data_IF_678146810318
#
_entry.id   IF_678146810318
#
_cell.length_a   1.000
_cell.length_b   1.000
_cell.length_c   1.000
_cell.angle_alpha   90.00
_cell.angle_beta   90.00
_cell.angle_gamma   90.00
#
_symmetry.space_group_name_H-M   'P 1'
#
loop_
_entity.id
_entity.type
_entity.pdbx_description
1 polymer ?
#
# COMPACT_ATOMS: atom_id res chain seq x y z
N UNK A 1 4.56 -0.77 12.18
CA UNK A 1 4.82 -1.52 13.38
C UNK A 1 3.47 -1.67 14.44
N UNK A 2 3.13 -0.41 14.70
CA UNK A 2 2.31 -0.30 15.75
C UNK A 2 1.00 -1.25 15.12
N UNK A 3 0.35 -0.93 14.10
CA UNK A 3 -0.51 -2.00 13.78
C UNK A 3 -0.12 -3.36 13.62
N UNK A 4 0.85 -3.87 13.69
CA UNK A 4 1.37 -5.67 13.85
C UNK A 4 1.02 -5.43 15.80
N UNK A 5 1.44 -4.27 16.12
CA UNK A 5 1.66 -4.68 18.20
C UNK A 5 0.26 -4.66 18.43
N UNK A 6 -0.55 -3.72 17.91
CA UNK A 6 -2.22 -3.69 18.20
C UNK A 6 -2.65 -5.07 17.43
N UNK A 7 -2.23 -6.04 16.99
CA UNK A 7 -2.74 -7.34 16.26
C UNK A 7 -3.90 -7.14 15.04
N UNK A 8 -3.69 -5.77 14.38
CA UNK A 8 -4.11 -5.06 13.26
C UNK A 8 -3.46 -5.85 11.93
N UNK A 9 -4.59 -6.26 11.11
CA UNK A 9 -4.21 -6.56 9.55
C UNK A 9 -3.38 -5.65 8.81
N UNK A 10 -2.25 -5.94 8.69
CA UNK A 10 -1.04 -5.50 7.80
C UNK A 10 -1.21 -5.94 6.52
N UNK A 11 -0.74 -4.89 5.31
CA UNK A 11 -0.31 -4.98 4.33
C UNK A 11 0.26 -4.26 3.83
N UNK A 12 1.39 -4.46 3.16
CA UNK A 12 2.61 -4.22 2.50
C UNK A 12 3.03 -4.30 0.94
N UNK A 13 2.54 -3.43 0.57
CA UNK A 13 2.91 -3.73 -1.07
C UNK A 13 4.13 -3.42 -1.53
N UNK A 14 5.20 -4.08 -1.42
CA UNK A 14 6.89 -3.82 -1.76
C UNK A 14 7.61 -5.11 -2.22
N UNK A 15 8.69 -4.64 -3.15
CA UNK A 15 9.33 -5.78 -3.48
C UNK A 15 11.22 -5.58 -3.79
N UNK A 16 12.07 -6.78 -3.80
CA UNK A 16 13.33 -6.43 -3.78
C UNK A 16 14.30 -5.51 -2.80
N UNK A 17 14.94 -4.47 -3.01
CA UNK A 17 15.44 -4.31 -1.77
C UNK A 17 14.91 -3.29 -1.00
N UNK A 18 14.22 -2.64 -1.81
CA UNK A 18 12.96 -1.89 -1.13
C UNK A 18 12.06 -2.67 -0.13
N UNK A 19 11.65 -3.74 -0.28
CA UNK A 19 11.05 -4.90 0.65
C UNK A 19 12.05 -4.75 1.63
N UNK A 20 13.35 -5.29 1.44
CA UNK A 20 14.28 -6.30 2.63
C UNK A 20 14.21 -4.64 3.53
N UNK A 21 14.48 -3.21 2.90
CA UNK A 21 14.80 -2.55 3.99
C UNK A 21 13.38 -1.82 5.03
N UNK A 22 12.40 -2.95 4.25
CA UNK A 22 11.14 -2.35 5.55
C UNK A 22 11.43 -3.46 6.18
N UNK A 23 11.88 -5.05 5.92
CA UNK A 23 12.02 -6.01 6.85
C UNK A 23 13.02 -5.68 7.79
N UNK A 24 14.24 -5.19 7.72
CA UNK A 24 15.22 -5.07 8.03
C UNK A 24 14.61 -3.98 9.40
N UNK A 25 13.90 -3.11 9.08
CA UNK A 25 13.21 -1.70 10.12
C UNK A 25 12.37 -2.51 10.63
N UNK A 26 11.20 -3.15 10.45
CA UNK A 26 10.64 -4.14 11.27
C UNK A 26 11.25 -4.62 12.56
N UNK A 27 12.06 -5.52 11.89
CA UNK A 27 12.81 -6.71 12.17
C UNK A 27 13.47 -5.72 13.59
N UNK A 28 14.28 -4.58 13.82
CA UNK A 28 14.82 -3.68 14.58
C UNK A 28 13.94 -3.23 15.38
N UNK A 29 12.30 -3.27 15.59
CA UNK A 29 11.88 -2.54 16.27
C UNK A 29 11.08 -3.62 17.43
N UNK A 30 11.27 -3.02 18.59
CA UNK A 30 10.84 -3.30 19.65
C UNK A 30 9.67 -4.22 19.91
N UNK A 31 9.24 -5.29 20.30
CA UNK A 31 7.74 -5.99 20.19
C UNK A 31 6.76 -6.30 18.97
N UNK A 32 8.17 -6.10 17.64
CA UNK A 32 7.28 -6.37 16.77
C UNK A 32 8.29 -8.32 16.55
N UNK A 33 7.75 -9.32 16.26
CA UNK A 33 8.02 -10.52 15.73
C UNK A 33 7.08 -10.23 14.06
N UNK A 34 8.21 -10.25 13.12
CA UNK A 34 7.90 -10.12 11.91
C UNK A 34 7.50 -11.67 10.82
N UNK A 35 8.19 -12.00 11.55
CA UNK A 35 8.22 -13.77 11.13
C UNK A 35 6.41 -14.11 11.80
N UNK A 36 6.14 -14.56 12.86
CA UNK A 36 5.02 -14.75 13.48
C UNK A 36 4.12 -13.55 12.70
N UNK A 37 4.02 -12.49 12.66
CA UNK A 37 2.83 -11.66 12.40
C UNK A 37 2.68 -12.12 10.39
N UNK A 38 3.95 -12.32 9.81
CA UNK A 38 3.44 -13.63 8.64
C UNK A 38 3.25 -14.43 8.93
N UNK A 39 3.84 -15.39 9.34
CA UNK A 39 3.59 -16.80 9.86
C UNK A 39 1.42 -16.73 10.24
N UNK A 40 0.88 -16.07 11.05
CA UNK A 40 -0.38 -15.95 11.51
C UNK A 40 -1.09 -15.18 9.95
N UNK A 41 -0.45 -14.68 9.32
CA UNK A 41 -1.20 -13.77 8.41
C UNK A 41 -2.00 -12.04 8.46
N UNK A 42 -1.10 -12.04 10.03
CA UNK A 42 -1.05 -10.76 10.48
C UNK A 42 -0.42 -9.65 9.61
N UNK A 43 0.51 -9.98 8.79
CA UNK A 43 0.91 -9.18 7.85
C UNK A 43 1.01 -9.47 6.95
N UNK A 44 0.40 -9.50 5.83
CA UNK A 44 0.86 -9.74 4.53
C UNK A 44 1.55 -9.02 3.14
N UNK A 45 2.03 -9.75 2.61
CA UNK A 45 3.28 -9.00 1.55
C UNK A 45 2.87 -9.17 0.19
N UNK A 46 2.53 -8.13 -0.84
CA UNK A 46 2.11 -8.68 -2.23
C UNK A 46 2.45 -7.27 -2.77
N UNK A 47 3.67 -7.27 -3.59
CA UNK A 47 3.62 -5.97 -4.37
C UNK A 47 2.56 -5.65 -5.58
N UNK A 48 2.44 -6.63 -6.61
CA UNK A 48 0.89 -6.10 -7.11
C UNK A 48 0.88 -7.50 -8.13
N UNK A 49 -0.12 -8.25 -7.71
CA UNK A 49 0.10 -9.75 -8.14
C UNK A 49 -0.22 -9.76 -9.78
N UNK A 50 0.19 -10.68 -10.69
CA UNK A 50 0.04 -10.91 -12.17
C UNK A 50 0.42 -9.44 -12.92
N UNK A 51 0.54 -8.57 -14.09
CA UNK A 51 0.61 -7.81 -15.11
C UNK A 51 0.03 -6.84 -15.32
N UNK A 52 -1.49 -7.01 -14.58
CA UNK A 52 -2.63 -5.37 -14.83
C UNK A 52 -3.43 -4.92 -13.60
N UNK A 53 -3.66 -3.78 -13.56
CA UNK A 53 -4.24 -3.25 -12.47
C UNK A 53 -5.18 -3.93 -11.50
N UNK A 54 -6.02 -4.92 -12.66
CA UNK A 54 -6.63 -5.42 -12.39
C UNK A 54 -6.78 -6.86 -11.84
N UNK A 55 -5.87 -7.37 -11.58
CA UNK A 55 -5.43 -8.77 -11.32
C UNK A 55 -4.96 -8.33 -10.07
N UNK A 56 -4.29 -7.25 -9.92
CA UNK A 56 -3.44 -6.81 -8.41
C UNK A 56 -4.89 -6.65 -7.55
N UNK A 57 -5.91 -5.58 -7.81
CA UNK A 57 -7.19 -5.53 -7.73
C UNK A 57 -8.07 -6.79 -6.83
N UNK A 58 -8.39 -7.71 -8.13
CA UNK A 58 -8.79 -8.90 -7.37
C UNK A 58 -8.30 -9.33 -6.57
N UNK A 59 -6.79 -9.58 -6.31
CA UNK A 59 -5.96 -10.05 -4.89
C UNK A 59 -6.22 -9.26 -3.71
N UNK A 60 -6.04 -8.16 -3.77
CA UNK A 60 -5.97 -7.53 -2.66
C UNK A 60 -7.77 -7.37 -2.09
N UNK A 61 -8.50 -7.13 -3.25
CA UNK A 61 -9.86 -7.58 -2.49
C UNK A 61 -10.36 -9.19 -1.96
N UNK A 62 -9.64 -10.06 -1.92
CA UNK A 62 -9.95 -11.25 -1.28
C UNK A 62 -9.33 -10.97 -0.08
N UNK A 63 -7.89 -10.64 -0.45
CA UNK A 63 -6.96 -10.24 1.09
C UNK A 63 -7.88 -9.28 2.22
N UNK A 64 -8.49 -8.63 1.85
CA UNK A 64 -9.82 -7.44 2.58
C UNK A 64 -10.59 -8.22 3.21
N UNK A 65 -11.16 -8.87 2.23
CA UNK A 65 -12.25 -9.89 2.41
C UNK A 65 -11.71 -11.15 3.53
N UNK A 66 -11.20 -11.65 3.51
CA UNK A 66 -10.15 -12.41 4.40
C UNK A 66 -10.13 -11.43 5.49
N UNK A 67 -9.61 -10.57 5.59
CA UNK A 67 -9.66 -9.68 6.85
C UNK A 67 -10.77 -9.35 7.63
N UNK A 68 -11.62 -9.07 6.67
CA UNK A 68 -13.19 -8.49 6.98
C UNK A 68 -13.72 -9.95 7.94
N UNK A 69 -13.57 -11.34 7.76
CA UNK A 69 -13.81 -12.35 7.96
C UNK A 69 -13.80 -12.74 8.93
N UNK A 70 -12.50 -12.20 9.66
CA UNK A 70 -11.69 -12.31 11.01
C UNK A 70 -12.06 -11.24 11.88
N UNK A 71 -12.85 -10.42 11.32
CA UNK A 71 -13.70 -9.32 12.31
C UNK A 71 -12.62 -8.14 12.52
N UNK A 72 -12.04 -7.99 11.31
CA UNK A 72 -10.66 -6.98 11.48
C UNK A 72 -11.52 -5.34 11.40
N UNK A 73 -11.36 -4.63 12.69
CA UNK A 73 -12.05 -3.33 12.87
C UNK A 73 -11.16 -2.06 11.86
N UNK A 74 -10.11 -2.54 11.19
CA UNK A 74 -9.34 -1.64 11.01
C UNK A 74 -7.64 -2.62 9.73
N UNK A 75 -7.93 -2.64 8.66
CA UNK A 75 -7.07 -2.83 7.49
C UNK A 75 -5.90 -1.58 7.23
N UNK A 76 -4.51 -2.15 7.95
CA UNK A 76 -3.76 -1.12 7.52
C UNK A 76 -2.46 -1.26 6.11
N UNK A 77 -2.37 -0.65 5.50
CA UNK A 77 -1.92 -0.75 3.88
C UNK A 77 -0.98 0.55 3.98
N UNK A 78 0.13 -0.27 3.39
CA UNK A 78 1.57 0.63 2.84
C UNK A 78 1.92 0.37 1.78
N UNK A 79 1.86 1.03 0.60
CA UNK A 79 2.34 0.76 -0.91
C UNK A 79 3.58 1.71 -0.97
N UNK A 80 4.61 0.92 -1.52
CA UNK A 80 6.19 1.62 -1.41
C UNK A 80 6.09 1.71 -3.31
N UNK A 81 5.80 2.32 -3.58
CA UNK A 81 5.15 2.52 -5.12
C UNK A 81 5.99 2.40 -6.07
N UNK A 82 7.64 2.92 -5.73
CA UNK A 82 8.75 2.47 -6.58
C UNK A 82 9.22 1.45 -6.92
N UNK A 83 9.20 0.33 -5.99
CA UNK A 83 9.22 -1.05 -6.55
C UNK A 83 8.44 -1.94 -6.87
N UNK A 84 7.00 -1.56 -6.34
CA UNK A 84 5.76 -1.96 -7.11
C UNK A 84 5.50 -1.11 -8.55
N UNK A 85 5.56 -0.06 -8.81
CA UNK A 85 5.75 0.10 -10.35
C UNK A 85 6.66 -0.84 -10.90
N UNK A 86 7.12 -1.64 -11.18
CA UNK A 86 8.19 -2.32 -11.60
C UNK A 86 7.02 -4.01 -11.89
N UNK A 87 6.13 -3.92 -11.59
CA UNK A 87 5.30 -5.30 -11.61
C UNK A 87 3.70 -4.45 -12.19
N UNK A 88 4.03 -3.71 -12.70
CA UNK A 88 3.13 -3.50 -14.07
C UNK A 88 3.25 -3.12 -15.48
N UNK A 89 2.84 -3.21 -16.17
CA UNK A 89 3.56 -3.24 -17.86
C UNK A 89 3.87 -1.35 -18.04
N UNK A 90 3.56 -0.12 -17.29
CA UNK A 90 3.54 1.31 -17.69
C UNK A 90 3.60 1.76 -16.38
N UNK A 91 3.69 3.05 -16.53
CA UNK A 91 3.39 3.90 -15.34
C UNK A 91 1.95 4.55 -15.16
N UNK A 92 1.18 4.57 -16.78
CA UNK A 92 0.00 4.66 -16.72
C UNK A 92 -0.75 3.55 -16.53
N UNK A 93 -0.66 2.32 -16.39
CA UNK A 93 -1.06 1.15 -16.18
C UNK A 93 -1.25 1.39 -14.17
N UNK A 94 -0.53 1.78 -13.29
CA UNK A 94 0.49 1.44 -12.49
C UNK A 94 -0.81 3.00 -11.87
N UNK A 95 -0.77 4.20 -12.48
CA UNK A 95 -1.62 5.16 -12.15
C UNK A 95 -2.90 4.91 -11.94
N UNK A 96 -3.39 4.23 -12.93
CA UNK A 96 -5.00 3.37 -13.28
C UNK A 96 -4.89 2.52 -12.23
N UNK A 97 -4.10 1.43 -11.44
CA UNK A 97 -4.38 0.99 -10.55
C UNK A 97 -4.55 1.88 -9.49
N UNK A 98 -3.37 2.85 -8.86
CA UNK A 98 -4.04 4.06 -7.89
C UNK A 98 -5.18 4.33 -7.86
N UNK A 99 -5.94 4.56 -8.89
CA UNK A 99 -6.91 5.38 -9.16
C UNK A 99 -8.50 4.22 -8.92
N UNK A 100 -8.14 3.07 -8.89
CA UNK A 100 -9.21 2.10 -8.86
C UNK A 100 -8.95 1.32 -7.25
N UNK A 101 -7.47 1.51 -6.97
CA UNK A 101 -7.44 0.74 -5.85
C UNK A 101 -7.90 1.76 -4.69
N UNK A 102 -7.77 3.13 -4.45
CA UNK A 102 -8.80 3.91 -3.68
C UNK A 102 -10.50 3.58 -3.66
N UNK A 103 -11.07 3.28 -4.71
CA UNK A 103 -12.33 3.06 -5.03
C UNK A 103 -12.41 1.61 -4.41
N UNK A 104 -11.78 0.74 -4.17
CA UNK A 104 -11.58 -0.64 -3.57
C UNK A 104 -11.91 -0.14 -1.92
N UNK A 105 -10.69 0.70 -1.67
CA UNK A 105 -9.87 1.02 -0.13
C UNK A 105 -11.43 1.38 0.57
N UNK A 106 -11.91 1.81 -0.26
CA UNK A 106 -13.67 2.67 0.35
C UNK A 106 -14.65 1.79 0.60
N UNK A 107 -14.22 0.64 0.25
CA UNK A 107 -15.67 -0.81 0.51
C UNK A 107 -14.85 -1.23 1.64
N UNK A 108 -13.99 -1.07 2.56
CA UNK A 108 -13.38 -1.66 3.25
C UNK A 108 -13.08 -1.16 4.61
N UNK A 109 -12.68 -1.28 6.13
CA UNK A 109 -12.22 -0.47 7.03
C UNK A 109 -10.86 -0.46 6.82
N UNK A 110 -10.49 0.12 5.86
CA UNK A 110 -9.19 0.08 5.21
C UNK A 110 -8.32 1.55 5.85
N UNK A 111 -7.46 1.75 5.98
CA UNK A 111 -6.78 2.93 6.13
C UNK A 111 -5.21 2.74 4.99
N UNK A 112 -5.24 3.67 4.14
CA UNK A 112 -3.93 3.41 2.99
C UNK A 112 -2.66 4.05 2.76
N UNK A 113 -1.58 3.77 3.18
CA UNK A 113 -0.67 4.75 2.63
C UNK A 113 0.60 4.61 1.52
N UNK A 114 0.04 5.03 0.17
CA UNK A 114 0.84 4.84 -0.57
C UNK A 114 2.12 5.68 -0.59
N UNK A 115 3.18 5.61 -0.49
CA UNK A 115 4.92 6.41 -0.73
C UNK A 115 5.40 6.13 -1.94
N UNK A 116 5.73 7.37 -2.51
CA UNK A 116 6.40 7.74 -3.99
C UNK A 116 7.95 8.26 -3.49
N UNK A 117 8.53 7.58 -4.29
CA UNK A 117 10.21 8.36 -4.08
C UNK A 117 10.22 9.33 -5.26
N UNK A 118 10.56 10.35 -5.51
CA UNK A 118 10.51 11.92 -6.20
C UNK A 118 11.75 11.39 -6.76
N UNK A 119 12.99 10.76 -6.36
CA UNK A 119 13.39 10.89 -7.74
C UNK A 119 13.58 9.69 -8.46
N UNK A 120 12.56 9.05 -8.32
CA UNK A 120 12.25 7.93 -9.20
C UNK A 120 10.92 8.28 -10.05
N UNK A 121 10.24 8.76 -9.54
CA UNK A 121 8.96 9.21 -10.45
C UNK A 121 9.02 10.56 -11.23
N UNK A 122 8.06 11.11 -12.32
CA UNK A 122 8.23 12.12 -12.76
C UNK A 122 7.04 12.93 -12.22
N UNK A 123 7.64 14.60 -12.09
CA UNK A 123 6.75 14.95 -11.85
C UNK A 123 5.08 15.13 -12.00
N UNK A 124 5.14 14.74 -12.90
CA UNK A 124 3.42 14.49 -13.86
C UNK A 124 3.09 12.69 -12.94
N UNK A 125 3.60 12.46 -12.59
CA UNK A 125 3.04 11.47 -12.24
C UNK A 125 2.84 11.28 -10.76
N UNK A 126 3.73 11.99 -10.12
CA UNK A 126 3.34 12.29 -8.71
C UNK A 126 2.40 12.96 -8.40
N UNK A 127 2.15 13.92 -9.09
CA UNK A 127 1.19 14.96 -9.42
C UNK A 127 -0.67 13.94 -9.44
N UNK A 128 -0.19 12.71 -10.54
CA UNK A 128 -1.28 11.99 -10.41
C UNK A 128 -1.40 11.29 -9.39
N UNK A 129 -0.44 10.95 -9.12
CA UNK A 129 -0.87 10.44 -7.96
C UNK A 129 -1.52 10.91 -6.88
N UNK A 130 -1.09 12.16 -7.03
CA UNK A 130 -1.47 12.82 -5.15
C UNK A 130 -3.30 13.18 -5.70
N UNK A 131 -3.30 13.40 -7.17
CA UNK A 131 -5.05 13.48 -7.53
C UNK A 131 -6.10 12.16 -7.00
N UNK A 132 -5.23 11.05 -7.05
CA UNK A 132 -6.14 9.48 -6.74
C UNK A 132 -5.98 9.97 -5.38
N UNK A 133 -5.89 10.52 -4.29
CA UNK A 133 -5.39 10.67 -3.03
C UNK A 133 -6.14 11.97 -2.75
N UNK A 134 -7.45 11.72 -2.76
CA UNK A 134 -8.57 12.88 -2.65
C UNK A 134 -8.33 13.56 -0.73
N UNK A 135 -8.05 13.18 -0.01
CA UNK A 135 -7.74 12.67 1.50
C UNK A 135 -6.45 13.92 1.75
N UNK A 136 -5.71 14.24 1.14
CA UNK A 136 -4.89 14.77 0.76
C UNK A 136 -5.11 16.42 0.23
N UNK A 137 -6.09 16.57 -0.48
CA UNK A 137 -6.85 17.88 -0.43
C UNK A 137 -7.34 18.75 0.43
N UNK A 138 -8.00 18.10 1.42
CA UNK A 138 -8.59 18.74 2.60
C UNK A 138 -7.86 20.10 2.79
N UNK A 139 -6.10 19.56 3.03
CA UNK A 139 -4.97 20.59 2.87
C UNK A 139 -4.97 21.61 1.33
N UNK A 140 -5.21 22.83 1.59
CA UNK A 140 -5.18 22.98 -0.19
C UNK A 140 -4.27 23.30 -0.71
N UNK A 141 -4.70 22.99 -1.75
CA UNK A 141 -3.85 23.21 -2.79
C UNK A 141 -2.69 24.41 -3.40
N UNK A 142 -3.28 25.14 -2.79
CA UNK A 142 -3.05 26.59 -2.92
C UNK A 142 -1.49 26.94 -1.95
N UNK A 143 -1.17 26.17 -1.02
CA UNK A 143 0.15 26.19 -0.19
C UNK A 143 1.02 25.15 -1.02
N UNK A 144 0.71 24.50 -1.96
CA UNK A 144 1.76 23.65 -2.67
C UNK A 144 2.36 24.24 -4.30
N UNK A 145 1.56 25.24 -4.84
CA UNK A 145 1.47 26.04 -5.97
C UNK A 145 2.38 27.45 -5.35
N UNK A 146 3.04 27.62 -4.46
CA UNK A 146 3.61 28.95 -3.44
C UNK A 146 5.08 29.08 -3.92
#
# INVERSE_FOLDING_TARGET
>A
ADAIRAGQPCFLMAKGEDLAGYMDALDAMPGVDVDAAIASGLLTIAAAPGSTAREALDHFERVFWSAVDRNATVIRVVGEMASVRDSFTSEREMLDFEAMFNMVCKRFPCVAVCQYDVRKFSGQAVLAALRAHPDIFDVSMGLLLK
#
